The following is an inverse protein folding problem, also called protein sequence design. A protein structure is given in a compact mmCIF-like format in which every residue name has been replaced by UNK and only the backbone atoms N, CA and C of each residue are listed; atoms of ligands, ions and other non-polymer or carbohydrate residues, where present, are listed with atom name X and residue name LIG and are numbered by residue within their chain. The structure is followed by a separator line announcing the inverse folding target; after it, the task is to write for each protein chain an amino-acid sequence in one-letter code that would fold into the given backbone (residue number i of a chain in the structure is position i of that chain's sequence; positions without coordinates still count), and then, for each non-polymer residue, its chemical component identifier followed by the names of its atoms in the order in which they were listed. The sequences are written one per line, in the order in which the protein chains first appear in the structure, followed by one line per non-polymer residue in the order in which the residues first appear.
data_IF_599136239912
#
_entry.id   IF_599136239912
#
_cell.length_a   1.000
_cell.length_b   1.000
_cell.length_c   1.000
_cell.angle_alpha   90.00
_cell.angle_beta   90.00
_cell.angle_gamma   90.00
#
_symmetry.space_group_name_H-M   'P 1'
#
loop_
_entity.id
_entity.type
_entity.pdbx_description
1 polymer ?
#
# COMPACT_ATOMS: atom_id res chain seq x y z
N UNK A 1 1.86 37.78 -2.47
CA UNK A 1 3.02 37.80 -4.01
C UNK A 1 3.44 37.00 -3.93
N UNK A 2 3.88 35.95 -3.66
CA UNK A 2 5.02 35.56 -3.03
C UNK A 2 4.89 33.93 -3.50
N UNK A 3 3.80 32.64 -3.85
CA UNK A 3 4.02 31.44 -4.06
C UNK A 3 4.36 31.68 -5.82
N UNK A 4 3.85 32.09 -6.85
CA UNK A 4 3.88 31.96 -7.91
C UNK A 4 5.59 32.66 -8.09
N UNK A 5 5.87 33.70 -7.51
CA UNK A 5 7.12 33.94 -7.86
C UNK A 5 8.85 32.85 -6.96
N UNK A 6 8.10 32.08 -5.79
CA UNK A 6 8.73 30.97 -5.67
C UNK A 6 9.10 29.99 -6.71
N UNK A 7 7.90 29.44 -7.05
CA UNK A 7 7.70 28.25 -7.87
C UNK A 7 8.61 28.30 -9.06
N UNK A 8 8.35 29.66 -10.05
CA UNK A 8 9.25 30.06 -10.99
C UNK A 8 10.84 30.22 -10.55
N UNK A 9 11.27 30.63 -9.21
CA UNK A 9 12.56 30.36 -8.75
C UNK A 9 12.93 28.91 -8.88
N UNK A 10 12.51 27.94 -7.86
CA UNK A 10 12.67 27.07 -7.77
C UNK A 10 12.67 26.42 -9.27
N UNK A 11 11.33 26.32 -10.34
CA UNK A 11 11.91 25.57 -11.39
C UNK A 11 13.49 25.92 -12.26
N UNK A 12 13.63 26.98 -12.05
CA UNK A 12 14.47 28.02 -12.24
C UNK A 12 16.50 27.83 -12.16
N UNK A 13 15.99 26.92 -11.39
CA UNK A 13 17.25 26.36 -10.09
C UNK A 13 17.26 25.20 -10.85
N UNK A 14 16.45 24.28 -10.97
CA UNK A 14 16.48 23.17 -11.70
C UNK A 14 16.88 22.93 -12.71
N UNK A 15 16.27 23.73 -13.81
CA UNK A 15 16.37 23.98 -15.23
C UNK A 15 17.95 24.16 -15.02
N UNK A 16 18.88 25.13 -14.51
CA UNK A 16 20.02 25.21 -14.36
C UNK A 16 20.96 23.80 -13.95
N UNK A 17 20.26 23.30 -12.75
CA UNK A 17 21.22 22.36 -12.61
C UNK A 17 20.99 20.79 -13.07
N UNK A 18 19.88 20.80 -14.07
CA UNK A 18 19.76 19.87 -15.14
C UNK A 18 19.53 18.73 -14.34
N UNK A 19 18.27 19.35 -13.25
CA UNK A 19 17.95 18.11 -12.26
C UNK A 19 16.25 18.14 -12.80
N UNK A 20 15.44 17.31 -12.75
CA UNK A 20 13.78 17.35 -12.62
C UNK A 20 13.49 17.25 -11.57
N UNK A 21 11.81 17.74 -11.48
CA UNK A 21 11.53 17.65 -10.59
C UNK A 21 11.33 16.57 -9.45
N UNK A 22 11.14 15.46 -10.40
CA UNK A 22 11.05 14.11 -9.89
C UNK A 22 12.25 13.73 -9.37
N UNK A 23 13.16 14.04 -10.12
CA UNK A 23 15.23 13.36 -9.21
C UNK A 23 15.00 14.18 -8.63
N UNK A 24 14.84 15.62 -7.95
CA UNK A 24 14.87 16.50 -7.17
C UNK A 24 14.30 15.80 -5.54
N UNK A 25 12.78 15.47 -6.06
CA UNK A 25 11.91 14.76 -4.97
C UNK A 25 12.67 12.83 -4.92
N UNK A 26 12.60 12.30 -5.41
CA UNK A 26 13.31 11.35 -5.19
C UNK A 26 14.55 11.15 -4.43
N UNK A 27 15.97 11.87 -4.69
CA UNK A 27 16.95 12.34 -4.17
C UNK A 27 16.49 12.92 -2.46
N UNK A 28 15.08 13.54 -2.27
CA UNK A 28 15.12 13.96 -1.27
C UNK A 28 14.57 12.82 -0.10
N UNK A 29 14.25 11.78 -0.90
CA UNK A 29 13.14 11.20 0.09
C UNK A 29 14.15 9.54 -0.01
N UNK A 30 14.82 9.58 -0.45
CA UNK A 30 16.12 8.23 -0.77
C UNK A 30 17.33 8.73 0.66
N UNK A 31 17.96 10.21 0.37
CA UNK A 31 18.89 9.95 1.31
C UNK A 31 18.55 10.59 2.75
N UNK A 32 19.02 9.19 3.78
CA UNK A 32 19.24 9.83 5.14
C UNK A 32 19.38 10.82 5.80
N UNK A 33 20.43 12.09 5.54
CA UNK A 33 20.57 13.32 5.40
C UNK A 33 19.65 14.05 5.27
N UNK A 34 18.35 13.81 4.41
CA UNK A 34 17.51 14.38 4.78
C UNK A 34 15.82 13.95 5.47
N UNK A 35 16.07 13.07 6.31
CA UNK A 35 15.16 12.18 6.52
C UNK A 35 14.63 13.33 7.52
N UNK A 36 15.04 13.62 8.69
CA UNK A 36 14.13 14.65 9.71
C UNK A 36 14.42 16.11 9.12
N UNK A 37 14.99 16.77 7.90
CA UNK A 37 14.82 17.87 7.44
C UNK A 37 13.57 18.27 7.18
N UNK A 38 12.91 19.39 7.56
CA UNK A 38 11.58 19.89 7.80
C UNK A 38 10.94 19.85 6.38
N UNK A 39 11.50 20.19 4.81
CA UNK A 39 11.29 19.53 3.55
C UNK A 39 10.41 18.46 3.47
N UNK A 40 11.13 17.07 3.37
CA UNK A 40 10.63 15.75 3.77
C UNK A 40 10.07 15.56 4.38
N UNK A 41 10.08 16.08 5.85
CA UNK A 41 8.97 15.97 6.88
C UNK A 41 7.41 16.58 5.88
N UNK A 42 7.58 17.72 5.78
CA UNK A 42 6.38 18.21 4.68
C UNK A 42 5.54 17.28 3.82
N UNK A 43 7.05 17.23 2.65
CA UNK A 43 6.62 15.82 1.64
C UNK A 43 5.68 15.25 2.43
N UNK A 44 6.27 14.21 2.92
CA UNK A 44 5.54 12.96 3.43
C UNK A 44 4.43 12.65 3.87
N UNK A 45 3.87 13.92 5.43
CA UNK A 45 2.88 14.19 5.99
C UNK A 45 1.84 14.57 4.17
N UNK A 46 2.16 15.52 3.41
CA UNK A 46 1.41 16.18 2.50
C UNK A 46 1.40 14.75 1.41
N UNK A 47 1.87 13.69 1.41
CA UNK A 47 1.72 12.37 0.41
C UNK A 47 0.35 12.23 -0.01
N UNK A 48 -0.29 11.83 1.02
CA UNK A 48 -1.55 11.44 0.65
C UNK A 48 -2.68 12.53 -0.04
N UNK A 49 -2.25 13.49 0.47
CA UNK A 49 -3.39 15.05 -0.21
C UNK A 49 -3.01 14.93 -1.90
N UNK A 50 -1.53 14.49 -2.22
CA UNK A 50 -0.46 14.74 -3.35
C UNK A 50 -1.45 13.94 -4.05
N UNK A 51 -1.09 12.44 -3.53
CA UNK A 51 -1.89 10.87 -3.95
C UNK A 51 -3.08 11.24 -4.78
N UNK A 52 -3.59 11.93 -3.87
CA UNK A 52 -5.52 12.11 -3.97
C UNK A 52 -5.53 13.13 -5.25
N UNK A 53 -4.66 14.22 -5.65
CA UNK A 53 -4.85 14.50 -6.72
C UNK A 53 -4.67 13.91 -7.94
N UNK A 54 -3.47 12.40 -8.26
CA UNK A 54 -2.77 11.81 -9.34
C UNK A 54 -4.06 11.96 -10.03
N UNK A 55 -5.22 10.90 -9.51
CA UNK A 55 -6.53 10.43 -10.44
C UNK A 55 -7.13 11.28 -10.79
N UNK A 56 -7.06 12.65 -10.05
CA UNK A 56 -7.85 13.61 -10.65
C UNK A 56 -7.33 14.38 -12.36
N UNK A 57 -6.38 13.93 -12.21
CA UNK A 57 -5.38 15.01 -13.49
C UNK A 57 -5.10 13.47 -14.80
N UNK A 58 -5.54 14.26 -16.11
CA UNK A 58 -5.89 13.70 -16.87
C UNK A 58 -4.93 12.67 -17.59
N UNK A 59 -3.70 13.05 -17.05
CA UNK A 59 -2.21 12.42 -18.05
C UNK A 59 -1.76 11.32 -17.13
N UNK A 60 -2.33 11.89 -15.58
CA UNK A 60 -1.85 10.54 -14.94
C UNK A 60 -2.79 9.58 -14.22
N UNK A 61 -4.22 9.46 -14.35
CA UNK A 61 -5.39 8.73 -13.82
C UNK A 61 -4.36 7.54 -14.63
N UNK A 62 -4.52 6.93 -15.30
CA UNK A 62 -4.15 6.02 -15.99
C UNK A 62 -2.89 5.20 -15.16
N UNK A 63 -1.97 5.75 -15.11
CA UNK A 63 -0.92 5.38 -14.50
C UNK A 63 -0.82 5.39 -12.82
N UNK A 64 -1.43 6.25 -12.56
CA UNK A 64 -1.85 6.40 -11.04
C UNK A 64 -2.48 4.69 -10.43
N UNK A 65 -4.06 4.20 -11.46
CA UNK A 65 -4.42 3.15 -11.09
C UNK A 65 -3.64 1.75 -11.37
N UNK A 66 -2.83 1.68 -12.44
CA UNK A 66 -2.07 1.03 -12.79
C UNK A 66 -0.72 0.66 -11.39
N UNK A 67 0.09 2.22 -10.85
CA UNK A 67 0.57 1.69 -10.27
C UNK A 67 -0.12 1.45 -8.24
N UNK A 68 -0.80 2.00 -8.47
CA UNK A 68 -1.95 1.55 -7.21
C UNK A 68 -2.38 0.02 -7.16
N UNK A 69 -2.73 -0.62 -8.02
CA UNK A 69 -2.93 -1.90 -8.44
C UNK A 69 -1.82 -2.74 -8.29
N UNK A 70 -0.84 -1.99 -8.52
CA UNK A 70 0.58 -3.38 -8.21
C UNK A 70 0.80 -3.20 -7.20
N UNK A 71 0.40 -2.04 -6.18
CA UNK A 71 0.95 -2.03 -4.63
C UNK A 71 -0.17 -2.82 -4.08
N UNK A 72 -1.33 -2.68 -3.98
CA UNK A 72 -2.30 -3.64 -3.72
C UNK A 72 -1.74 -5.15 -4.01
N UNK A 73 -1.59 -5.50 -5.12
CA UNK A 73 -1.43 -6.80 -5.23
C UNK A 73 -0.21 -6.94 -4.77
N UNK A 74 0.94 -6.65 -4.58
CA UNK A 74 1.96 -7.05 -3.79
C UNK A 74 1.98 -6.98 -2.48
N UNK A 75 1.33 -6.28 -1.57
CA UNK A 75 0.83 -6.18 -0.20
C UNK A 75 -0.09 -7.10 -0.20
N UNK A 76 -1.18 -7.42 -1.05
CA UNK A 76 -1.86 -8.71 -0.42
C UNK A 76 -0.62 -9.85 -0.91
N UNK A 77 -0.32 -10.08 -2.17
CA UNK A 77 0.12 -11.80 -2.22
C UNK A 77 1.69 -11.44 -0.68
N UNK A 78 2.38 -10.40 -0.10
CA UNK A 78 2.65 -10.71 0.95
C UNK A 78 2.51 -11.30 2.08
N UNK A 79 0.94 -10.65 2.14
CA UNK A 79 0.42 -10.86 3.25
C UNK A 79 -0.21 -12.53 3.48
N UNK A 80 -0.67 -12.77 2.11
CA UNK A 80 -0.97 -13.92 1.63
C UNK A 80 0.42 -15.39 2.05
N UNK A 81 1.48 -15.03 1.83
CA UNK A 81 2.58 -15.77 2.10
C UNK A 81 2.77 -15.84 3.48
N UNK A 82 2.89 -14.18 4.36
CA UNK A 82 3.04 -14.68 5.57
C UNK A 82 2.05 -15.65 6.32
N UNK A 83 0.87 -15.44 5.58
CA UNK A 83 -0.34 -15.86 6.19
C UNK A 83 0.13 -17.67 6.28
N UNK A 84 0.26 -17.82 5.14
CA UNK A 84 0.43 -19.73 4.90
C UNK A 84 1.99 -20.08 5.65
N UNK A 85 2.61 -19.37 5.72
CA UNK A 85 3.91 -19.37 6.29
C UNK A 85 3.73 -20.01 8.03
N UNK A 86 3.18 -19.78 8.19
CA UNK A 86 1.81 -19.78 9.37
C UNK A 86 2.11 -21.56 9.82
N UNK A 87 2.94 -22.25 10.15
CA UNK A 87 2.38 -23.62 10.26
C UNK A 87 1.25 -23.54 11.28
N UNK A 88 0.30 -22.87 12.41
CA UNK A 88 -0.85 -22.93 12.86
C UNK A 88 -1.90 -23.18 11.72
N UNK A 89 -2.00 -22.92 10.56
CA UNK A 89 -2.83 -22.63 9.50
C UNK A 89 -3.07 -24.43 8.99
N UNK A 90 -3.39 -25.07 9.64
CA UNK A 90 -4.08 -26.16 8.79
C UNK A 90 -5.34 -26.01 8.30
N UNK A 91 -5.74 -25.95 6.96
CA UNK A 91 -6.70 -26.04 6.12
C UNK A 91 -6.68 -27.53 5.84
N UNK A 92 -7.65 -28.39 6.59
CA UNK A 92 -7.91 -29.50 6.43
C UNK A 92 -9.38 -29.62 5.68
N UNK A 93 -9.47 -29.88 4.10
CA UNK A 93 -10.38 -29.62 3.60
C UNK A 93 -11.25 -31.39 3.24
N UNK A 94 -10.02 -32.29 3.64
CA UNK A 94 -10.35 -33.93 3.18
C UNK A 94 -11.24 -34.46 3.96
N UNK A 95 -12.33 -34.27 4.76
CA UNK A 95 -13.49 -34.08 5.21
C UNK A 95 -14.72 -33.18 5.50
N UNK A 96 -14.54 -32.00 4.73
CA UNK A 96 -15.38 -31.29 4.38
C UNK A 96 -16.72 -31.61 3.27
N UNK A 97 -17.73 -31.27 3.67
CA UNK A 97 -18.73 -31.28 2.91
C UNK A 97 -18.89 -29.84 1.78
N UNK A 98 -19.04 -30.21 1.03
CA UNK A 98 -19.74 -28.91 -0.52
C UNK A 98 -20.23 -27.96 0.08
N UNK A 99 -21.25 -28.33 1.12
CA UNK A 99 -21.61 -27.15 1.41
C UNK A 99 -21.13 -26.21 2.58
N UNK A 100 -20.51 -27.53 3.45
CA UNK A 100 -18.65 -26.35 3.93
C UNK A 100 -17.92 -25.83 3.38
N UNK A 101 -17.72 -26.08 2.12
CA UNK A 101 -16.52 -25.37 1.78
C UNK A 101 -17.38 -24.04 0.61
N UNK A 102 -18.78 -24.25 0.78
CA UNK A 102 -19.72 -22.86 0.20
C UNK A 102 -19.47 -21.97 1.05
N UNK A 103 -19.67 -22.44 2.30
CA UNK A 103 -19.77 -21.41 3.28
C UNK A 103 -18.14 -20.96 4.11
N UNK A 104 -17.31 -21.28 3.32
CA UNK A 104 -16.12 -21.19 4.14
C UNK A 104 -15.25 -19.80 3.67
N UNK A 105 -14.77 -18.96 4.63
CA UNK A 105 -14.76 -17.66 4.92
C UNK A 105 -13.23 -17.46 5.16
N UNK A 106 -12.23 -17.80 4.31
CA UNK A 106 -10.36 -17.91 4.75
C UNK A 106 -10.10 -16.42 5.64
N UNK A 107 -11.27 -15.23 5.76
CA UNK A 107 -10.99 -14.37 6.75
C UNK A 107 -10.73 -15.17 8.21
N UNK A 108 -11.99 -16.09 8.62
CA UNK A 108 -12.22 -16.81 10.11
C UNK A 108 -11.03 -17.38 10.05
N UNK A 109 -10.22 -18.14 9.15
CA UNK A 109 -9.02 -18.77 9.64
C UNK A 109 -7.74 -18.01 10.40
N UNK A 110 -8.40 -16.31 9.85
CA UNK A 110 -6.94 -15.41 10.09
C UNK A 110 -7.21 -14.33 11.70
N UNK A 111 -8.25 -15.39 12.22
CA UNK A 111 -8.59 -14.78 13.82
C UNK A 111 -8.19 -15.39 14.47
N UNK A 112 -7.90 -14.75 15.75
CA UNK A 112 -6.94 -15.51 16.74
C UNK A 112 -7.93 -16.80 17.65
N UNK A 113 -7.51 -17.55 18.29
CA UNK A 113 -7.73 -18.63 18.73
C UNK A 113 -9.03 -18.49 19.58
N UNK A 114 -8.94 -18.11 20.57
CA UNK A 114 -10.16 -17.21 21.33
C UNK A 114 -11.37 -16.42 20.82
N UNK A 115 -10.95 -15.94 19.25
CA UNK A 115 -12.32 -15.12 18.42
C UNK A 115 -12.91 -16.57 17.39
N UNK A 116 -11.96 -17.60 17.19
CA UNK A 116 -12.92 -18.17 16.42
C UNK A 116 -14.28 -18.64 17.04
N UNK A 117 -15.73 -18.65 15.93
CA UNK A 117 -16.82 -19.39 16.21
C UNK A 117 -16.07 -20.82 16.40
N UNK A 118 -16.45 -21.25 17.74
CA UNK A 118 -16.29 -22.92 17.26
C UNK A 118 -17.34 -23.34 16.74
N UNK A 119 -17.49 -23.74 15.51
CA UNK A 119 -17.94 -24.51 14.53
C UNK A 119 -19.13 -25.27 15.31
N UNK A 120 -20.37 -24.97 15.19
CA UNK A 120 -21.52 -25.81 16.23
C UNK A 120 -21.11 -27.32 15.64
N UNK A 121 -20.50 -28.34 16.53
CA UNK A 121 -21.07 -29.60 16.88
C UNK A 121 -21.04 -30.26 15.54
N UNK A 122 -19.89 -30.23 14.69
CA UNK A 122 -20.08 -30.82 13.44
C UNK A 122 -18.84 -31.29 12.76
N UNK A 123 -17.64 -30.97 13.15
CA UNK A 123 -16.29 -31.40 12.74
C UNK A 123 -15.94 -32.59 13.53
N UNK A 124 -16.70 -33.40 13.67
CA UNK A 124 -15.86 -35.13 13.89
C UNK A 124 -17.05 -35.93 14.20
N UNK A 125 -17.38 -36.21 12.83
CA UNK A 125 -17.78 -37.73 12.38
C UNK A 125 -17.21 -38.34 11.66
#
# INVERSE_FOLDING_TARGET
RTARSQIIRIASVLEQEAVTASDFVITLLERESYRDHPCTTSLVEKAPEIIDLFPKHLRSAQSTFTWARKIIQKKTADSIKLLTANQDWHFDAGHASAEQLEDFQIEEMAQPQGSRRRPSDGWHK
#
